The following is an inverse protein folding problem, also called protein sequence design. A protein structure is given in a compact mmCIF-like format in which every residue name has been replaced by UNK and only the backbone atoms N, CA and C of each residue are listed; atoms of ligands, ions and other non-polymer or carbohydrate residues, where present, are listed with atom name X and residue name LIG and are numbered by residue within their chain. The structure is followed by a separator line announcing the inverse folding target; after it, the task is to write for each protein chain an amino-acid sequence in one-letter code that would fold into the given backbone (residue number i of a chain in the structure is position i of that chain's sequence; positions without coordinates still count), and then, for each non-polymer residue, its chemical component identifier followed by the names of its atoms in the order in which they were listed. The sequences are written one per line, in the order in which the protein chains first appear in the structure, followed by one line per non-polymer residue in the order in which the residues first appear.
data_IF_279007129031
#
_entry.id   IF_279007129031
#
_cell.length_a   1.000
_cell.length_b   1.000
_cell.length_c   1.000
_cell.angle_alpha   90.00
_cell.angle_beta   90.00
_cell.angle_gamma   90.00
#
_symmetry.space_group_name_H-M   'P 1'
#
loop_
_entity.id
_entity.type
_entity.pdbx_description
1 polymer ?
#
# COMPACT_ATOMS: atom_id res chain seq x y z
N UNK A 1 -6.72 -14.04 8.52
CA UNK A 1 -5.56 -14.27 8.92
C UNK A 1 -4.31 -13.65 9.27
N UNK A 2 -3.72 -12.95 10.26
CA UNK A 2 -3.09 -11.86 10.18
C UNK A 2 -1.89 -11.71 10.60
N UNK A 3 -0.95 -11.42 9.11
CA UNK A 3 0.28 -11.37 9.11
C UNK A 3 0.66 -10.02 9.46
N UNK A 4 2.05 -9.74 9.67
CA UNK A 4 2.83 -8.70 10.10
C UNK A 4 4.19 -8.96 8.95
N UNK A 5 3.96 -7.10 8.14
CA UNK A 5 5.46 -7.07 7.31
C UNK A 5 6.09 -6.12 8.15
N UNK A 6 7.70 -6.56 8.08
CA UNK A 6 8.40 -5.24 8.29
C UNK A 6 8.86 -4.53 6.82
N UNK A 7 8.70 -3.49 6.77
CA UNK A 7 9.18 -2.97 5.09
C UNK A 7 10.11 -1.52 5.42
N UNK A 8 10.99 -1.53 4.42
CA UNK A 8 11.83 -0.37 4.16
C UNK A 8 11.21 0.27 2.27
N UNK A 9 11.28 1.57 2.55
CA UNK A 9 11.18 1.93 1.01
C UNK A 9 11.76 3.67 1.05
N UNK A 10 12.39 4.04 0.48
CA UNK A 10 12.64 4.97 -0.18
C UNK A 10 11.17 6.24 -0.19
N UNK A 11 11.22 7.23 0.57
CA UNK A 11 10.37 8.53 0.64
C UNK A 11 10.16 8.91 -0.27
N UNK A 12 11.52 9.28 -1.37
CA UNK A 12 11.58 10.61 -1.99
C UNK A 12 10.31 10.63 -3.46
N UNK A 13 9.91 9.56 -3.59
CA UNK A 13 9.18 8.92 -4.26
C UNK A 13 7.35 9.42 -3.67
N UNK A 14 7.17 9.13 -2.56
CA UNK A 14 5.84 8.70 -1.95
C UNK A 14 5.32 10.25 -1.26
N UNK A 15 4.12 10.61 -1.24
CA UNK A 15 3.57 11.70 -0.05
C UNK A 15 3.53 10.80 1.22
N UNK A 16 4.26 10.31 1.56
CA UNK A 16 3.97 9.46 3.28
C UNK A 16 3.86 8.65 2.86
N UNK A 17 3.14 7.41 4.47
CA UNK A 17 2.87 6.22 4.59
C UNK A 17 1.61 6.03 4.12
N UNK A 18 0.36 7.01 5.15
CA UNK A 18 -0.81 6.29 4.80
C UNK A 18 -1.38 7.27 3.81
N UNK A 19 -2.79 6.29 2.90
CA UNK A 19 -3.50 6.75 1.75
C UNK A 19 -4.23 8.56 2.02
N UNK A 20 -3.95 9.26 1.25
CA UNK A 20 -4.72 10.67 1.42
C UNK A 20 -5.69 11.09 0.42
N UNK A 21 -6.84 11.74 0.76
CA UNK A 21 -7.63 12.36 -0.13
C UNK A 21 -7.26 13.45 -0.80
N UNK A 22 -7.00 13.48 -2.32
CA UNK A 22 -6.99 14.24 -3.90
C UNK A 22 -5.36 13.51 -3.96
N UNK A 23 -5.57 12.06 -4.28
CA UNK A 23 -4.95 11.32 -4.99
C UNK A 23 -3.31 10.97 -4.89
N UNK A 24 -2.61 11.83 -4.31
CA UNK A 24 -1.44 11.39 -4.11
C UNK A 24 -0.75 10.01 -3.53
N UNK A 25 0.24 9.86 -4.91
CA UNK A 25 1.45 8.77 -4.46
C UNK A 25 1.66 8.27 -3.11
N UNK A 26 0.86 7.18 -2.01
CA UNK A 26 1.57 7.04 -1.02
C UNK A 26 1.79 5.44 -0.73
N UNK A 27 2.68 5.16 -0.22
CA UNK A 27 3.30 3.53 0.15
C UNK A 27 1.95 3.20 0.44
N UNK A 28 0.77 3.53 1.63
CA UNK A 28 0.01 2.45 1.93
C UNK A 28 -0.78 2.09 0.65
N UNK A 29 -1.26 3.06 -0.52
CA UNK A 29 -1.64 2.71 -1.80
C UNK A 29 -1.39 2.01 -2.57
N UNK A 30 0.14 2.02 -2.87
CA UNK A 30 0.81 1.02 -3.64
C UNK A 30 1.39 -0.32 -2.90
N UNK A 31 0.98 -0.32 -1.66
CA UNK A 31 1.07 -1.71 -0.83
C UNK A 31 0.02 -2.72 -1.01
N UNK A 32 -1.21 -1.87 -0.81
CA UNK A 32 -2.22 -2.67 -0.97
C UNK A 32 -2.95 -2.67 -2.67
N UNK A 33 -2.14 -2.28 -3.52
CA UNK A 33 -2.08 -2.60 -4.87
C UNK A 33 -1.25 -3.64 -5.39
N UNK A 34 -0.18 -3.72 -4.66
CA UNK A 34 0.98 -5.01 -5.04
C UNK A 34 0.46 -6.50 -4.10
N UNK A 35 -0.29 -5.93 -3.36
CA UNK A 35 -0.70 -7.14 -2.40
C UNK A 35 -1.62 -7.61 -3.22
N UNK A 36 -2.79 -6.98 -3.40
CA UNK A 36 -4.14 -7.45 -4.30
C UNK A 36 -3.76 -8.26 -6.09
N UNK A 37 -2.71 -8.04 -6.15
CA UNK A 37 -1.37 -8.87 -7.30
C UNK A 37 -1.03 -10.05 -7.07
N UNK A 38 -0.17 -9.77 -6.31
CA UNK A 38 0.40 -11.12 -5.29
C UNK A 38 -0.77 -12.06 -4.74
N UNK A 39 -1.60 -11.62 -4.27
CA UNK A 39 -2.87 -12.58 -3.47
C UNK A 39 -3.82 -13.01 -4.18
N UNK A 40 -3.72 -12.18 -6.34
CA UNK A 40 -4.70 -12.38 -6.58
C UNK A 40 -6.06 -12.28 -6.06
N UNK A 41 -6.07 -11.44 -5.03
CA UNK A 41 -7.15 -10.92 -4.41
C UNK A 41 -8.16 -10.22 -5.84
N UNK A 42 -9.91 -10.07 -5.80
CA UNK A 42 -10.88 -9.37 -6.09
C UNK A 42 -10.62 -7.99 -6.10
N UNK A 43 -10.24 -7.46 -5.22
CA UNK A 43 -10.66 -6.22 -4.66
C UNK A 43 -8.82 -5.92 -3.98
N UNK A 44 -8.92 -4.36 -3.97
CA UNK A 44 -7.81 -3.54 -2.93
C UNK A 44 -7.85 -4.27 -1.70
N UNK A 45 -6.97 -4.15 -0.92
CA UNK A 45 -7.09 -4.20 0.43
C UNK A 45 -7.10 -3.00 1.15
N UNK A 46 -8.28 -2.93 2.64
CA UNK A 46 -8.42 -1.39 2.81
C UNK A 46 -7.53 -1.74 4.46
N UNK A 47 -6.76 -0.87 4.50
CA UNK A 47 -5.41 -1.18 5.64
C UNK A 47 -5.08 -0.21 7.02
#
# INVERSE_FOLDING_TARGET
MRLRLDLSYDGTQFHGWARQPGGRRTVQETLEEALRVVTRAPDPYEL
#
